data_IF_447660943244
#
_entry.id   IF_447660943244
#
_cell.length_a   1.000
_cell.length_b   1.000
_cell.length_c   1.000
_cell.angle_alpha   90.00
_cell.angle_beta   90.00
_cell.angle_gamma   90.00
#
_symmetry.space_group_name_H-M   'P 1'
#
loop_
_entity.id
_entity.type
_entity.pdbx_description
1 polymer ?
#
# COMPACT_ATOMS: atom_id res chain seq x y z
N UNK A 1 8.80 10.38 11.05
CA UNK A 1 7.60 10.51 10.28
C UNK A 1 6.62 9.91 10.86
N UNK A 2 6.33 8.83 11.72
CA UNK A 2 4.90 8.73 12.81
C UNK A 2 4.93 9.97 13.47
N UNK A 3 5.67 10.40 14.66
CA UNK A 3 5.93 11.29 15.41
C UNK A 3 5.46 12.42 14.64
N UNK A 4 6.14 13.37 13.80
CA UNK A 4 5.93 13.86 13.06
C UNK A 4 4.29 14.11 12.87
N UNK A 5 3.98 13.40 12.28
CA UNK A 5 2.65 12.56 11.38
C UNK A 5 1.28 12.99 12.78
N UNK A 6 1.83 12.87 14.22
CA UNK A 6 1.38 13.17 15.26
C UNK A 6 1.22 14.32 15.63
N UNK A 7 2.29 15.27 15.08
CA UNK A 7 2.13 16.52 15.80
C UNK A 7 1.91 17.67 14.28
N UNK A 8 1.25 16.49 13.27
CA UNK A 8 0.51 17.77 11.81
C UNK A 8 1.41 18.44 11.35
N UNK A 9 2.66 17.74 11.23
CA UNK A 9 3.75 18.40 11.10
C UNK A 9 4.53 17.44 9.67
N UNK A 10 5.19 18.29 8.53
CA UNK A 10 5.69 17.22 7.68
C UNK A 10 6.98 17.41 7.16
N UNK A 11 8.37 16.90 6.87
CA UNK A 11 9.39 17.12 6.19
C UNK A 11 9.50 17.66 4.90
N UNK A 12 8.54 17.40 4.07
CA UNK A 12 8.37 18.19 3.01
C UNK A 12 9.49 17.48 1.47
N UNK A 13 10.75 17.21 2.21
CA UNK A 13 12.03 16.06 1.53
C UNK A 13 12.72 15.15 2.00
N UNK A 14 11.36 13.97 2.97
CA UNK A 14 11.68 13.22 3.37
C UNK A 14 12.82 12.31 2.09
N UNK A 15 14.24 12.31 2.23
CA UNK A 15 15.11 11.06 1.53
C UNK A 15 15.82 10.62 2.19
N UNK A 16 16.84 9.56 2.35
CA UNK A 16 17.74 9.20 2.54
C UNK A 16 19.04 9.93 3.06
N UNK A 17 19.58 11.28 2.11
CA UNK A 17 20.49 12.27 2.85
C UNK A 17 19.90 13.36 3.51
N UNK A 18 18.67 13.26 4.01
CA UNK A 18 18.12 13.66 4.92
C UNK A 18 17.73 13.39 6.42
N UNK A 19 18.10 12.43 6.18
CA UNK A 19 18.12 11.44 7.62
C UNK A 19 19.60 10.71 7.70
N UNK A 20 20.33 11.01 9.46
CA UNK A 20 21.10 10.79 10.18
C UNK A 20 20.40 9.61 11.32
N UNK A 21 21.75 8.86 10.84
CA UNK A 21 21.33 7.57 11.86
C UNK A 21 22.29 8.15 13.15
N UNK A 22 21.59 8.18 14.37
CA UNK A 22 22.60 8.32 15.52
C UNK A 22 23.23 7.24 16.12
N UNK A 23 24.13 7.54 16.74
CA UNK A 23 24.40 6.46 17.73
C UNK A 23 23.73 5.77 18.64
N UNK A 24 23.03 6.14 19.30
CA UNK A 24 21.50 4.84 19.25
C UNK A 24 20.69 4.14 18.77
N UNK A 25 20.71 4.77 17.56
CA UNK A 25 20.48 4.02 16.20
C UNK A 25 18.87 4.85 15.79
N UNK A 26 18.47 6.19 16.53
CA UNK A 26 17.87 6.80 16.40
C UNK A 26 17.74 7.31 14.83
N UNK A 27 16.61 7.92 14.09
CA UNK A 27 16.93 8.37 12.85
C UNK A 27 16.57 9.94 13.14
N UNK A 28 16.94 10.75 13.14
CA UNK A 28 17.28 12.70 13.05
C UNK A 28 17.40 12.99 11.97
N UNK A 29 15.76 13.54 10.97
CA UNK A 29 15.85 14.19 9.83
C UNK A 29 16.65 15.43 10.07
N UNK A 30 16.93 15.99 9.32
CA UNK A 30 18.10 17.05 8.58
C UNK A 30 17.52 17.72 7.63
N UNK A 31 17.81 19.39 7.33
CA UNK A 31 17.00 19.79 5.98
C UNK A 31 15.64 20.53 5.97
N UNK A 32 14.91 21.09 7.12
CA UNK A 32 13.58 21.31 6.72
C UNK A 32 12.92 22.81 5.93
N UNK A 33 13.86 23.29 4.89
CA UNK A 33 13.46 23.99 4.19
C UNK A 33 12.30 23.83 3.51
N UNK A 34 11.63 22.45 3.32
CA UNK A 34 10.53 22.38 2.92
C UNK A 34 9.55 22.19 3.92
N UNK A 35 9.89 22.00 5.06
CA UNK A 35 9.19 21.55 6.07
C UNK A 35 7.26 22.55 5.64
N UNK A 36 6.47 21.10 6.33
CA UNK A 36 4.95 21.81 6.47
C UNK A 36 4.94 21.70 8.16
N UNK A 37 4.52 22.91 8.52
CA UNK A 37 3.77 23.34 9.87
C UNK A 37 2.40 23.63 9.92
N UNK A 38 1.87 23.24 11.27
CA UNK A 38 0.36 23.86 11.19
C UNK A 38 0.09 25.25 10.93
N UNK A 39 1.16 26.19 11.44
CA UNK A 39 1.39 27.54 10.99
C UNK A 39 0.68 27.88 9.75
N UNK A 40 1.34 27.12 8.67
CA UNK A 40 1.86 27.64 7.27
C UNK A 40 -0.05 26.82 6.64
N UNK A 41 -0.67 26.22 7.03
CA UNK A 41 -1.73 25.64 6.59
C UNK A 41 -2.48 26.85 5.65
N UNK A 42 -3.21 26.64 4.66
CA UNK A 42 -3.15 27.36 2.89
C UNK A 42 -2.41 28.02 2.26
N UNK A 43 -1.27 27.57 2.98
CA UNK A 43 -0.05 28.02 2.13
C UNK A 43 0.14 27.13 0.69
N UNK A 44 1.39 27.62 -0.18
CA UNK A 44 1.95 26.82 -0.83
C UNK A 44 3.36 26.51 -0.41
N UNK A 45 4.00 24.81 -1.00
CA UNK A 45 5.01 24.80 -0.56
C UNK A 45 5.82 25.53 -1.57
N UNK A 46 7.14 25.99 -0.75
CA UNK A 46 8.34 26.62 -1.25
C UNK A 46 8.68 25.28 -2.23
N UNK A 47 9.40 24.58 -2.25
CA UNK A 47 9.95 23.19 -2.56
C UNK A 47 8.85 22.09 -2.45
N UNK A 48 9.17 21.31 -4.07
CA UNK A 48 8.65 19.99 -4.07
C UNK A 48 9.48 19.03 -3.61
N UNK A 49 10.49 19.03 -3.38
CA UNK A 49 11.57 18.04 -2.72
C UNK A 49 11.95 17.66 -3.81
N UNK A 50 12.75 16.34 -3.17
CA UNK A 50 13.71 15.54 -4.84
C UNK A 50 12.39 14.57 -5.08
N UNK A 51 12.28 14.90 -6.39
CA UNK A 51 11.69 14.03 -7.22
C UNK A 51 11.49 12.49 -7.34
N UNK A 52 12.48 11.98 -7.11
CA UNK A 52 12.73 10.34 -6.99
C UNK A 52 12.36 10.53 -5.23
N UNK A 53 11.55 10.56 -4.40
CA UNK A 53 11.12 10.28 -3.53
C UNK A 53 9.76 10.78 -3.46
N UNK A 54 9.16 11.72 -4.41
CA UNK A 54 8.10 12.54 -4.28
C UNK A 54 6.80 11.79 -4.74
N UNK A 55 5.73 11.46 -4.66
CA UNK A 55 4.28 11.35 -5.62
C UNK A 55 4.68 12.18 -6.94
N UNK A 56 4.11 11.07 -8.19
CA UNK A 56 4.38 11.82 -9.34
C UNK A 56 3.75 12.84 -9.78
N UNK A 57 2.37 13.01 -8.94
CA UNK A 57 1.76 13.92 -9.22
C UNK A 57 1.42 15.53 -8.42
N UNK A 58 2.51 15.37 -7.07
CA UNK A 58 2.56 16.56 -6.25
C UNK A 58 2.36 17.79 -7.02
N UNK A 59 2.07 18.83 -6.43
CA UNK A 59 2.34 20.15 -6.84
C UNK A 59 2.19 21.11 -5.25
N UNK A 60 2.74 22.51 -5.93
CA UNK A 60 3.00 23.62 -4.35
C UNK A 60 1.55 23.70 -3.64
N UNK A 61 0.73 23.26 -4.64
CA UNK A 61 -0.65 23.37 -3.82
C UNK A 61 -1.19 21.96 -2.67
N UNK A 62 -0.29 21.06 -2.68
CA UNK A 62 -0.01 20.17 -2.09
C UNK A 62 0.62 20.52 -0.65
N UNK A 63 0.73 21.24 0.20
CA UNK A 63 1.30 21.22 1.31
C UNK A 63 0.73 21.46 2.49
N UNK A 64 0.70 19.98 3.29
CA UNK A 64 0.07 19.75 4.22
C UNK A 64 0.67 18.65 5.25
N UNK A 65 0.53 18.61 6.21
CA UNK A 65 0.94 17.18 6.95
C UNK A 65 1.23 15.93 6.57
N UNK A 66 0.40 15.97 5.32
CA UNK A 66 1.05 14.22 4.75
C UNK A 66 2.03 14.64 3.43
N UNK A 67 2.80 15.52 3.13
CA UNK A 67 3.88 15.79 2.31
C UNK A 67 4.80 14.50 2.55
N UNK A 68 4.92 13.79 3.67
CA UNK A 68 5.86 12.43 3.80
C UNK A 68 5.21 10.82 3.58
N UNK A 69 3.94 11.03 3.39
CA UNK A 69 3.43 10.04 3.21
C UNK A 69 4.16 9.08 2.43
N UNK A 70 4.01 9.36 1.07
CA UNK A 70 4.46 8.86 -0.26
C UNK A 70 6.43 8.30 0.14
N UNK A 71 7.09 9.54 0.84
CA UNK A 71 8.43 9.36 0.30
C UNK A 71 9.01 8.10 1.70
N UNK A 72 8.04 8.13 2.88
CA UNK A 72 8.00 7.24 3.71
C UNK A 72 7.52 5.69 3.40
N UNK A 73 6.63 5.37 2.94
CA UNK A 73 6.43 4.44 2.30
C UNK A 73 7.08 3.95 1.07
N UNK A 74 7.82 4.60 0.18
CA UNK A 74 9.04 4.49 -1.01
C UNK A 74 10.14 4.17 -0.79
N UNK A 75 10.66 4.35 0.63
CA UNK A 75 11.61 4.62 1.47
C UNK A 75 11.50 2.96 1.90
N UNK A 76 10.60 2.62 2.71
CA UNK A 76 10.83 2.11 3.55
C UNK A 76 10.42 0.42 3.02
N UNK A 77 9.90 0.67 1.88
CA UNK A 77 9.54 -0.15 0.68
C UNK A 77 10.88 -0.92 0.14
N UNK A 78 11.90 -0.04 -0.04
CA UNK A 78 12.77 -0.53 -0.55
C UNK A 78 14.03 -0.83 0.57
N UNK A 79 13.93 -0.60 1.78
CA UNK A 79 14.61 -0.74 2.87
C UNK A 79 14.15 -2.32 2.98
N UNK A 80 12.70 -2.24 3.15
CA UNK A 80 12.78 -4.06 3.66
C UNK A 80 13.52 -4.62 2.66
N UNK A 81 12.71 -4.69 1.46
CA UNK A 81 13.48 -5.42 0.29
C UNK A 81 14.92 -5.45 0.11
N UNK A 82 15.76 -5.05 0.70
CA UNK A 82 16.88 -5.03 0.60
C UNK A 82 17.53 -5.50 1.71
N UNK A 83 16.95 -5.72 2.73
CA UNK A 83 16.86 -6.64 3.90
C UNK A 83 16.54 -7.91 3.36
N UNK A 84 15.53 -8.60 2.87
CA UNK A 84 15.51 -9.50 2.39
C UNK A 84 15.65 -9.83 1.47
N UNK A 85 16.34 -9.27 0.16
CA UNK A 85 17.38 -9.43 -0.73
C UNK A 85 18.83 -8.64 -0.92
N UNK A 86 19.78 -8.11 -0.77
CA UNK A 86 20.47 -7.42 -0.80
C UNK A 86 21.24 -7.38 -2.34
N UNK A 87 21.26 -8.28 -3.18
CA UNK A 87 21.36 -8.15 -4.58
C UNK A 87 20.47 -7.44 -5.46
N UNK A 88 19.35 -6.73 -4.88
CA UNK A 88 18.48 -5.86 -5.10
C UNK A 88 19.21 -4.75 -5.66
N UNK A 89 20.32 -4.07 -4.76
CA UNK A 89 20.87 -2.98 -4.57
C UNK A 89 22.05 -3.06 -6.13
N UNK A 90 22.35 -4.48 -6.85
CA UNK A 90 23.37 -4.67 -7.32
C UNK A 90 22.73 -4.70 -9.03
N UNK A 91 21.42 -4.59 -9.03
CA UNK A 91 20.45 -4.86 -10.24
C UNK A 91 20.00 -3.48 -10.33
N UNK A 92 19.33 -2.77 -9.34
CA UNK A 92 18.60 -1.70 -9.84
C UNK A 92 18.76 -0.80 -8.88
N UNK A 93 19.61 -0.59 -7.73
CA UNK A 93 20.37 0.78 -6.78
C UNK A 93 20.89 1.78 -7.91
N UNK A 94 20.36 2.79 -7.50
CA UNK A 94 20.51 3.78 -7.71
C UNK A 94 21.03 5.12 -7.00
N UNK A 95 21.63 5.93 -7.01
CA UNK A 95 22.18 7.14 -6.64
C UNK A 95 21.30 8.05 -6.04
N UNK A 96 20.56 8.28 -7.20
CA UNK A 96 19.34 9.34 -6.93
C UNK A 96 17.89 8.81 -6.22
N UNK A 97 17.92 7.64 -6.00
CA UNK A 97 16.05 6.90 -6.20
C UNK A 97 16.56 5.37 -5.32
N UNK A 98 17.00 5.00 -4.82
CA UNK A 98 17.21 3.79 -3.99
C UNK A 98 16.59 2.76 -5.89
N UNK A 99 15.74 1.96 -5.11
CA UNK A 99 15.45 1.16 -6.08
C UNK A 99 14.94 1.29 -7.12
N UNK A 100 13.90 1.91 -7.08
CA UNK A 100 12.54 2.35 -8.36
C UNK A 100 12.24 3.03 -8.52
N UNK A 101 11.80 4.05 -9.51
CA UNK A 101 11.57 5.62 -9.89
C UNK A 101 9.28 5.21 -9.52
N UNK A 102 9.38 6.94 -8.80
CA UNK A 102 7.97 7.01 -8.86
C UNK A 102 7.05 7.07 -10.00
N UNK A 103 7.85 7.41 -10.77
CA UNK A 103 7.20 7.80 -12.10
C UNK A 103 7.14 6.62 -13.08
N UNK A 104 7.66 5.57 -12.63
CA UNK A 104 7.56 4.34 -13.18
C UNK A 104 6.37 3.64 -12.43
N UNK A 105 6.23 3.22 -11.42
CA UNK A 105 5.29 2.53 -10.78
C UNK A 105 3.74 2.71 -11.45
N UNK A 106 3.23 1.32 -11.49
CA UNK A 106 3.38 0.11 -11.13
C UNK A 106 4.52 -0.38 -12.53
N UNK A 107 4.50 -0.13 -13.31
CA UNK A 107 5.46 -0.49 -14.60
C UNK A 107 6.91 -1.24 -14.33
N UNK A 108 7.35 -0.23 -13.12
CA UNK A 108 8.95 -0.45 -12.96
C UNK A 108 8.96 -2.44 -12.72
N UNK A 109 10.74 -2.23 -13.07
CA UNK A 109 10.51 -3.80 -12.87
C UNK A 109 11.32 -4.34 -11.41
N UNK A 110 11.68 -3.01 -10.39
CA UNK A 110 12.65 -3.55 -9.31
C UNK A 110 11.00 -3.59 -8.61
N UNK A 111 10.56 -2.54 -8.80
CA UNK A 111 8.76 -2.74 -8.13
C UNK A 111 7.90 -3.59 -8.41
N UNK A 112 8.15 -4.37 -9.27
CA UNK A 112 7.57 -5.85 -9.02
C UNK A 112 7.77 -6.79 -9.20
N UNK A 113 9.36 -6.65 -8.81
CA UNK A 113 10.40 -8.02 -8.35
C UNK A 113 10.31 -7.64 -6.60
N UNK A 114 10.10 -6.91 -6.05
CA UNK A 114 9.93 -6.22 -4.92
C UNK A 114 8.73 -6.90 -4.44
N UNK A 115 7.86 -7.00 -5.15
CA UNK A 115 6.29 -7.02 -5.13
C UNK A 115 6.42 -8.92 -4.38
N UNK A 116 6.54 -9.45 -5.90
CA UNK A 116 6.61 -10.70 -5.79
C UNK A 116 7.82 -11.38 -4.73
N UNK A 117 8.82 -10.56 -4.72
CA UNK A 117 9.79 -11.14 -2.87
C UNK A 117 8.51 -10.78 -1.81
N UNK A 118 8.25 -9.86 -1.54
CA UNK A 118 7.78 -10.00 0.00
C UNK A 118 6.26 -10.84 -0.40
N UNK A 119 5.77 -11.15 -1.47
CA UNK A 119 4.68 -12.38 -1.17
C UNK A 119 5.09 -13.97 -1.19
N UNK A 120 6.39 -13.96 -1.84
CA UNK A 120 7.09 -15.30 -1.73
C UNK A 120 7.44 -15.50 -0.22
N UNK A 121 8.34 -14.46 0.31
CA UNK A 121 8.30 -14.24 1.73
C UNK A 121 7.64 -14.42 3.27
N UNK A 122 6.38 -14.24 2.19
CA UNK A 122 5.10 -14.01 3.20
C UNK A 122 5.05 -12.32 4.15
N UNK A 123 5.85 -11.50 3.79
CA UNK A 123 5.70 -10.05 3.98
C UNK A 123 4.49 -8.82 3.92
N UNK A 124 3.48 -9.33 4.17
CA UNK A 124 2.35 -9.22 3.69
C UNK A 124 2.20 -7.91 4.31
N UNK A 125 3.20 -7.41 5.65
CA UNK A 125 2.62 -5.77 6.15
C UNK A 125 3.46 -4.87 4.70
N UNK A 126 4.93 -5.55 4.87
CA UNK A 126 5.60 -4.72 3.41
C UNK A 126 4.84 -5.01 2.17
N UNK A 127 4.73 -5.98 1.78
CA UNK A 127 3.75 -5.99 0.48
C UNK A 127 2.84 -4.79 0.26
N UNK A 128 1.57 -4.52 1.48
CA UNK A 128 0.79 -3.86 1.47
C UNK A 128 1.17 -2.05 1.85
N UNK A 129 2.35 -2.10 2.68
CA UNK A 129 3.39 -0.49 2.38
C UNK A 129 3.53 -0.52 0.67
N UNK A 130 4.14 -1.49 0.32
CA UNK A 130 4.58 -1.31 -1.43
C UNK A 130 3.46 -0.63 -2.02
N UNK A 131 1.89 -1.61 -2.04
CA UNK A 131 1.18 -1.48 -3.06
C UNK A 131 0.44 0.14 -2.76
N UNK A 132 0.59 0.90 -1.40
CA UNK A 132 0.25 2.00 -1.46
C UNK A 132 0.97 3.07 -2.10
N UNK A 133 1.92 3.02 -2.66
CA UNK A 133 2.72 3.70 -3.99
C UNK A 133 2.12 3.14 -5.06
N UNK A 134 0.94 2.76 -5.08
CA UNK A 134 0.12 2.80 -6.47
C UNK A 134 -1.25 3.54 -6.52
N UNK A 135 -1.37 4.20 -5.38
CA UNK A 135 -2.81 4.89 -5.34
C UNK A 135 -2.63 6.63 -5.29
N UNK A 136 -3.39 7.05 -6.03
CA UNK A 136 -3.62 8.33 -6.70
C UNK A 136 -3.59 9.07 -6.40
N UNK A 137 -3.57 9.04 -5.02
CA UNK A 137 -3.43 10.30 -3.66
C UNK A 137 -2.46 10.20 -3.20
N UNK A 138 -1.81 11.82 -2.92
CA UNK A 138 -0.92 11.78 -1.91
C UNK A 138 -0.62 11.43 -0.89
N UNK A 139 -2.06 11.38 -0.51
CA UNK A 139 -2.22 11.39 0.94
C UNK A 139 -2.57 9.33 1.22
N UNK A 140 -1.95 8.58 1.96
CA UNK A 140 -1.32 6.82 1.73
C UNK A 140 -2.76 6.74 3.01
N UNK A 141 -3.69 6.57 2.85
CA UNK A 141 -4.70 6.31 4.20
C UNK A 141 -3.98 4.75 4.76
N UNK A 142 -3.29 4.76 6.28
CA UNK A 142 -3.49 3.56 6.93
C UNK A 142 -1.81 3.47 6.82
N UNK A 143 -1.14 4.08 6.21
CA UNK A 143 0.49 3.74 6.44
C UNK A 143 1.07 4.26 7.60
N UNK A 144 0.41 4.97 8.65
CA UNK A 144 0.63 4.78 9.47
C UNK A 144 0.62 3.55 10.52
N UNK A 145 -0.43 3.86 10.20
CA UNK A 145 -1.06 1.91 10.93
C UNK A 145 0.10 0.90 10.40
N UNK A 146 0.54 0.84 8.91
CA UNK A 146 1.13 -0.24 8.62
C UNK A 146 2.55 -0.50 8.95
N UNK A 147 3.28 0.68 9.00
CA UNK A 147 4.49 0.89 9.51
C UNK A 147 4.84 0.79 10.90
N UNK A 148 3.22 1.03 11.53
CA UNK A 148 3.89 0.67 12.92
C UNK A 148 3.59 -0.93 13.73
N UNK A 149 3.02 -1.70 12.63
CA UNK A 149 2.71 -3.13 12.05
C UNK A 149 4.08 -3.80 11.90
N UNK A 150 4.51 -2.93 11.14
CA UNK A 150 5.29 -3.59 10.54
C UNK A 150 7.00 -3.38 11.36
N UNK A 151 7.29 -2.35 12.46
CA UNK A 151 8.06 -2.32 13.58
C UNK A 151 7.89 -3.54 14.37
N UNK A 152 6.44 -4.08 14.54
CA UNK A 152 6.01 -4.79 16.08
C UNK A 152 6.62 -6.40 15.15
N UNK A 153 6.53 -6.61 13.84
CA UNK A 153 6.73 -7.51 13.49
C UNK A 153 8.40 -8.09 13.36
N UNK A 154 9.12 -7.10 13.20
CA UNK A 154 10.49 -6.76 13.43
C UNK A 154 11.22 -7.27 14.90
N UNK A 155 10.19 -6.81 15.63
CA UNK A 155 10.64 -7.23 17.14
C UNK A 155 10.14 -8.75 17.68
N UNK A 156 9.78 -9.79 17.11
CA UNK A 156 9.39 -10.95 17.40
C UNK A 156 8.77 -11.48 18.25
N UNK A 157 7.25 -11.16 17.52
CA UNK A 157 5.75 -11.76 18.13
C UNK A 157 5.28 -11.77 17.29
N UNK A 158 4.91 -13.17 16.91
CA UNK A 158 3.59 -13.62 15.34
C UNK A 158 2.59 -13.37 16.54
N UNK A 159 1.75 -12.68 15.27
CA UNK A 159 0.09 -12.54 15.51
C UNK A 159 -0.34 -13.79 16.00
N UNK A 160 -1.14 -13.45 16.83
CA UNK A 160 -2.08 -14.50 17.54
C UNK A 160 -3.27 -14.23 16.82
N UNK A 161 -3.62 -15.13 15.79
CA UNK A 161 -4.90 -15.16 15.14
C UNK A 161 -5.86 -15.14 15.48
N UNK A 162 -6.82 -14.56 16.43
CA UNK A 162 -8.29 -14.75 16.71
C UNK A 162 -8.34 -14.96 16.02
N UNK A 163 -9.76 -16.13 16.04
CA UNK A 163 -10.25 -16.86 14.49
C UNK A 163 -11.48 -15.95 14.20
N UNK A 164 -11.83 -15.10 14.43
CA UNK A 164 -13.14 -14.13 13.58
C UNK A 164 -12.62 -13.29 12.37
N UNK A 165 -13.37 -13.64 11.51
CA UNK A 165 -13.27 -13.17 10.34
C UNK A 165 -12.88 -11.20 10.41
N UNK A 166 -12.10 -10.73 9.63
CA UNK A 166 -12.36 -9.55 9.89
C UNK A 166 -13.49 -9.08 9.24
N UNK A 167 -13.72 -7.78 9.46
CA UNK A 167 -15.43 -6.72 9.34
C UNK A 167 -14.86 -5.80 8.53
N UNK A 168 -15.55 -5.99 7.28
CA UNK A 168 -15.51 -4.40 6.59
C UNK A 168 -15.51 -3.44 7.36
N UNK A 169 -15.10 -2.14 6.84
CA UNK A 169 -15.34 -0.73 7.50
C UNK A 169 -14.99 -0.05 6.66
N UNK A 170 -15.48 1.48 6.83
CA UNK A 170 -15.42 2.66 5.78
C UNK A 170 -14.95 3.62 6.79
N UNK A 171 -13.79 4.37 6.43
CA UNK A 171 -13.30 5.31 7.08
C UNK A 171 -12.75 6.66 5.71
N UNK A 172 -12.92 8.14 5.69
CA UNK A 172 -12.44 8.80 4.77
C UNK A 172 -13.34 8.81 3.27
N UNK A 173 -14.68 7.96 3.50
CA UNK A 173 -14.54 7.23 2.30
C UNK A 173 -13.72 5.88 1.38
N UNK A 174 -13.24 5.29 2.20
CA UNK A 174 -12.26 4.37 1.57
C UNK A 174 -12.81 3.18 2.42
N UNK A 175 -12.50 2.09 1.71
CA UNK A 175 -12.80 0.91 2.02
C UNK A 175 -11.90 -0.24 2.87
N UNK A 176 -11.44 -0.72 3.91
CA UNK A 176 -11.20 -1.61 4.67
C UNK A 176 -11.55 -2.46 5.68
N UNK A 177 -10.65 -3.32 6.45
CA UNK A 177 -11.18 -4.30 7.35
C UNK A 177 -10.87 -4.16 8.78
N UNK A 178 -11.53 -4.92 9.73
CA UNK A 178 -10.94 -4.83 10.79
C UNK A 178 -11.54 -5.82 11.76
N UNK A 179 -10.86 -6.26 13.23
CA UNK A 179 -11.45 -7.31 14.10
C UNK A 179 -11.65 -6.43 15.28
N UNK A 180 -12.43 -6.65 16.30
CA UNK A 180 -12.72 -5.94 17.50
C UNK A 180 -11.06 -5.33 17.84
N UNK A 181 -9.92 -5.94 17.94
CA UNK A 181 -8.73 -5.84 18.04
C UNK A 181 -7.97 -4.75 17.61
N UNK A 182 -8.13 -5.00 16.31
CA UNK A 182 -7.15 -4.17 15.21
C UNK A 182 -7.55 -3.87 14.14
N UNK A 183 -7.35 -2.92 13.19
CA UNK A 183 -7.49 -2.66 11.63
C UNK A 183 -6.37 -4.17 10.84
N UNK A 184 -6.93 -4.79 10.52
CA UNK A 184 -6.35 -5.74 9.60
C UNK A 184 -5.69 -5.27 8.18
N UNK A 185 -6.62 -4.58 7.83
CA UNK A 185 -6.71 -3.97 6.19
C UNK A 185 -6.91 -2.58 6.22
N UNK A 186 -5.64 -1.82 6.38
CA UNK A 186 -6.27 -0.11 6.47
C UNK A 186 -7.32 0.65 5.41
N UNK A 187 -8.19 1.60 5.49
CA UNK A 187 -9.13 1.87 4.02
C UNK A 187 -8.40 2.44 3.64
N UNK A 188 -7.74 1.52 1.84
CA UNK A 188 -7.30 1.99 1.23
C UNK A 188 -8.40 1.86 0.18
N UNK A 189 -9.09 1.23 0.38
CA UNK A 189 -10.11 0.47 -1.00
C UNK A 189 -10.82 1.89 -1.49
N UNK A 190 -11.58 1.38 -2.85
CA UNK A 190 -12.42 2.35 -3.55
C UNK A 190 -13.93 1.81 -3.21
N UNK A 191 -13.75 0.11 -2.95
CA UNK A 191 -14.56 -0.29 -2.87
C UNK A 191 -14.32 -1.58 -2.14
N UNK A 192 -15.44 -2.45 -1.67
CA UNK A 192 -15.59 -3.51 -0.54
C UNK A 192 -16.10 -4.39 -0.80
N UNK A 193 -16.28 -5.54 -0.59
CA UNK A 193 -17.03 -6.75 -0.40
C UNK A 193 -16.98 -7.58 1.28
N UNK A 194 -17.42 -8.18 1.98
CA UNK A 194 -16.99 -8.92 2.93
C UNK A 194 -16.55 -10.04 2.38
N UNK A 195 -15.40 -10.67 3.83
CA UNK A 195 -15.29 -12.02 3.30
C UNK A 195 -15.78 -12.87 3.41
N UNK A 196 -15.50 -13.96 2.33
CA UNK A 196 -16.37 -15.08 1.68
C UNK A 196 -15.08 -16.13 1.38
N UNK A 197 -15.62 -17.13 2.41
CA UNK A 197 -14.57 -18.85 2.33
C UNK A 197 -12.82 -17.48 1.97
N UNK A 198 -12.75 -16.66 2.91
CA UNK A 198 -11.36 -16.58 3.44
C UNK A 198 -10.94 -15.64 2.45
N UNK A 199 -11.67 -15.11 1.31
CA UNK A 199 -11.84 -14.23 0.20
C UNK A 199 -12.06 -12.87 0.18
N UNK A 200 -12.05 -11.87 0.07
CA UNK A 200 -12.64 -10.55 -0.02
C UNK A 200 -12.35 -10.01 -1.61
N UNK A 201 -13.13 -9.82 -1.84
CA UNK A 201 -13.33 -8.61 -3.25
C UNK A 201 -13.03 -7.05 -2.73
N UNK A 202 -11.88 -6.29 -3.54
CA UNK A 202 -11.73 -5.30 -3.35
C UNK A 202 -11.63 -3.96 -4.89
N UNK A 203 -11.69 -3.10 -4.60
CA UNK A 203 -11.63 -2.33 -5.77
C UNK A 203 -10.28 -1.25 -5.02
N UNK A 204 -8.67 -1.04 -5.66
CA UNK A 204 -8.29 0.07 -6.09
C UNK A 204 -8.40 0.35 -7.62
N UNK A 205 -8.54 1.53 -7.56
CA UNK A 205 -8.47 2.47 -8.78
C UNK A 205 -9.23 1.89 -9.60
N UNK A 206 -8.95 1.02 -11.12
CA UNK A 206 -9.70 0.47 -11.93
C UNK A 206 -9.19 -0.89 -12.46
N UNK A 207 -8.90 -1.48 -10.80
CA UNK A 207 -8.53 -3.32 -10.37
C UNK A 207 -8.98 -3.73 -9.72
N UNK A 208 -9.95 -4.55 -9.82
CA UNK A 208 -10.63 -5.24 -8.37
C UNK A 208 -9.62 -6.37 -8.54
N UNK A 209 -9.37 -6.66 -7.02
CA UNK A 209 -8.85 -7.26 -6.17
C UNK A 209 -9.36 -8.68 -5.31
N UNK A 210 -8.69 -9.85 -5.10
CA UNK A 210 -9.33 -10.51 -4.18
C UNK A 210 -8.35 -10.29 -3.34
N UNK A 211 -8.13 -10.49 -1.85
CA UNK A 211 -7.48 -10.49 -0.70
C UNK A 211 -7.89 -11.16 0.22
N UNK A 212 -6.96 -11.84 1.03
CA UNK A 212 -7.20 -13.10 1.56
C UNK A 212 -7.30 -12.24 3.28
N UNK A 213 -7.46 -12.84 4.21
CA UNK A 213 -7.94 -12.23 5.63
C UNK A 213 -6.93 -11.53 6.45
N UNK A 214 -5.16 -11.55 5.80
CA UNK A 214 -4.12 -10.78 5.95
C UNK A 214 -4.38 -9.66 5.10
N UNK A 215 -4.89 -9.50 4.20
CA UNK A 215 -4.80 -8.02 3.50
C UNK A 215 -4.04 -8.66 1.75
N UNK A 216 -3.03 -10.26 1.77
CA UNK A 216 -2.71 -10.24 0.90
C UNK A 216 -3.81 -10.09 -0.74
N UNK A 217 -2.81 -9.89 -1.76
CA UNK A 217 -3.28 -10.28 -3.02
C UNK A 217 -3.32 -11.46 -3.32
N UNK A 218 -4.32 -12.39 -3.67
CA UNK A 218 -4.92 -13.34 -4.42
C UNK A 218 -4.59 -13.36 -5.68
N UNK A 219 -5.89 -12.52 -6.28
CA UNK A 219 -6.05 -12.51 -7.34
C UNK A 219 -6.13 -11.26 -7.80
N UNK A 220 -6.04 -10.60 -9.14
CA UNK A 220 -6.26 -9.15 -9.54
C UNK A 220 -6.51 -9.68 -11.05
N UNK A 221 -7.71 -8.22 -11.49
CA UNK A 221 -8.64 -8.30 -12.38
C UNK A 221 -8.09 -6.60 -13.17
N UNK A 222 -7.55 -6.54 -13.49
CA UNK A 222 -7.20 -5.24 -14.41
C UNK A 222 -8.45 -5.35 -15.46
N UNK A 223 -9.45 -3.82 -15.33
CA UNK A 223 -9.92 -3.56 -16.70
C UNK A 223 -11.25 -4.59 -16.46
N UNK A 224 -11.69 -4.83 -15.22
CA UNK A 224 -13.10 -5.22 -15.05
C UNK A 224 -13.57 -4.66 -14.50
N UNK A 225 -15.25 -4.28 -14.82
CA UNK A 225 -16.37 -3.61 -14.41
C UNK A 225 -16.96 -4.16 -13.34
N UNK A 226 -17.13 -5.38 -13.00
CA UNK A 226 -17.15 -5.66 -11.52
C UNK A 226 -16.82 -7.38 -11.18
N UNK A 227 -16.70 -7.38 -10.09
CA UNK A 227 -16.42 -9.06 -9.63
C UNK A 227 -17.57 -9.13 -8.35
N UNK A 228 -17.87 -10.31 -8.30
CA UNK A 228 -18.44 -11.18 -7.11
C UNK A 228 -18.04 -12.11 -6.07
N UNK A 229 -18.51 -11.79 -4.90
CA UNK A 229 -17.44 -12.66 -3.84
C UNK A 229 -17.57 -14.10 -4.08
N UNK A 230 -16.40 -15.17 -3.62
CA UNK A 230 -16.35 -16.52 -4.26
C UNK A 230 -17.23 -17.02 -3.25
N UNK A 231 -18.01 -18.30 -4.05
CA UNK A 231 -18.96 -19.06 -3.14
C UNK A 231 -18.45 -20.57 -3.77
N UNK A 232 -18.75 -21.36 -2.96
CA UNK A 232 -18.13 -23.27 -3.58
C UNK A 232 -16.90 -22.71 -4.24
N UNK A 233 -16.20 -22.03 -4.13
CA UNK A 233 -14.55 -22.12 -4.36
C UNK A 233 -14.44 -21.44 -6.02
N UNK A 234 -15.54 -20.48 -6.43
CA UNK A 234 -15.87 -20.05 -7.61
C UNK A 234 -16.58 -18.50 -7.45
N UNK A 235 -15.84 -17.59 -8.25
CA UNK A 235 -16.07 -16.18 -7.93
C UNK A 235 -16.71 -16.32 -9.87
N UNK A 236 -17.13 -14.80 -9.96
CA UNK A 236 -17.36 -14.20 -11.52
C UNK A 236 -17.00 -12.50 -11.25
N UNK A 237 -16.19 -12.76 -12.55
CA UNK A 237 -15.76 -11.34 -13.28
C UNK A 237 -16.45 -10.89 -14.39
N UNK A 238 -16.82 -9.64 -14.54
CA UNK A 238 -17.48 -8.57 -15.64
C UNK A 238 -16.51 -8.06 -16.49
N UNK A 239 -16.02 -8.43 -17.85
CA UNK A 239 -14.94 -8.09 -18.46
C UNK A 239 -15.56 -7.82 -19.83
N UNK A 240 -15.32 -6.13 -20.37
CA UNK A 240 -16.06 -5.87 -21.53
C UNK A 240 -17.18 -6.07 -21.80
N UNK A 241 -18.70 -6.02 -20.98
CA UNK A 241 -19.56 -6.68 -20.38
C UNK A 241 -20.22 -7.91 -20.73
N UNK A 242 -19.42 -8.45 -20.79
CA UNK A 242 -18.80 -10.37 -20.58
C UNK A 242 -18.52 -11.25 -19.20
N UNK A 243 -19.96 -11.93 -18.78
CA UNK A 243 -19.29 -12.39 -17.51
C UNK A 243 -18.41 -13.91 -17.45
N UNK A 244 -17.57 -13.45 -17.01
CA UNK A 244 -16.37 -14.48 -16.58
C UNK A 244 -16.20 -15.45 -15.28
N UNK A 245 -16.44 -16.94 -15.35
CA UNK A 245 -15.86 -17.62 -14.01
C UNK A 245 -15.14 -17.49 -13.83
N UNK A 246 -14.37 -17.40 -12.61
CA UNK A 246 -13.30 -17.49 -11.93
C UNK A 246 -12.64 -18.55 -10.67
N UNK A 247 -12.03 -19.54 -11.03
CA UNK A 247 -11.51 -20.50 -9.68
C UNK A 247 -10.75 -19.87 -8.76
N UNK A 248 -10.53 -20.51 -7.72
CA UNK A 248 -9.14 -19.57 -6.34
C UNK A 248 -7.88 -19.71 -7.20
N UNK A 249 -7.49 -20.63 -8.09
CA UNK A 249 -6.33 -20.36 -8.68
C UNK A 249 -6.43 -19.44 -9.92
N UNK A 250 -7.87 -18.72 -9.97
CA UNK A 250 -7.39 -17.60 -11.38
C UNK A 250 -7.67 -17.86 -13.17
N UNK A 251 -8.12 -19.40 -12.89
CA UNK A 251 -8.09 -19.76 -14.16
C UNK A 251 -9.78 -19.52 -14.38
N UNK A 252 -10.02 -18.50 -15.37
CA UNK A 252 -11.20 -18.54 -16.39
C UNK A 252 -11.57 -19.40 -16.88
N UNK A 253 -13.60 -19.88 -16.82
CA UNK A 253 -14.17 -20.58 -17.28
C UNK A 253 -15.73 -19.78 -18.27
N UNK A 254 -16.11 -20.21 -18.83
CA UNK A 254 -17.34 -19.90 -19.69
C UNK A 254 -18.28 -20.38 -18.29
N UNK A 255 -19.58 -18.83 -18.13
CA UNK A 255 -20.22 -19.00 -17.02
C UNK A 255 -22.04 -19.62 -17.85
N UNK A 256 -22.56 -20.71 -17.14
CA UNK A 256 -23.92 -20.41 -17.73
C UNK A 256 -24.77 -19.26 -17.22
N UNK A 257 -25.84 -19.72 -18.13
CA UNK A 257 -26.85 -18.00 -17.65
C UNK A 257 -27.59 -18.58 -16.24
N UNK A 258 -27.42 -19.77 -15.57
CA UNK A 258 -27.92 -19.37 -14.16
C UNK A 258 -27.02 -19.67 -13.07
N UNK A 259 -25.82 -19.98 -13.23
CA UNK A 259 -24.81 -20.66 -12.60
C UNK A 259 -24.61 -19.60 -10.67
N UNK A 260 -25.52 -18.46 -11.25
CA UNK A 260 -25.39 -17.17 -10.44
C UNK A 260 -26.59 -16.57 -9.98
N UNK A 261 -27.86 -16.94 -10.34
CA UNK A 261 -28.75 -16.53 -9.51
C UNK A 261 -29.05 -16.76 -8.84
N UNK A 262 -28.99 -15.60 -7.72
CA UNK A 262 -29.33 -15.43 -6.38
C UNK A 262 -28.42 -16.53 -5.08
#
# INVERSE_FOLDING_TARGET
AAEMVADDCAHGDLKPANIIVGRDRKLHPIDFDAAFLPAFAGETSPELGTAAYQHPDRTAADFNERLDDYPAALISTALHALAEEPTLWDRYGNADGLLFSPRKIPGDAAYREVLALFEHRGKAVQYRVAQLLCAPSLRLFGLAELLGEAVRQTGGQEPTTDGSAPELFVENGRWGYRTPQRTVVPPLYDSGFDFTEGLAAVLLGSTWHYIDTAGRTCLSFPGCEAVKPFRNGRAQVVRNGRRIGIDRAGTEYPVAENEFAI
#
